data_IF_552703345763
#
_entry.id   IF_552703345763
#
_cell.length_a   1.000
_cell.length_b   1.000
_cell.length_c   1.000
_cell.angle_alpha   90.00
_cell.angle_beta   90.00
_cell.angle_gamma   90.00
#
_symmetry.space_group_name_H-M   'P 1'
#
loop_
_entity.id
_entity.type
_entity.pdbx_description
1 polymer ?
#
# COMPACT_ATOMS: atom_id res chain seq x y z
N UNK A 1 31.65 -23.19 -35.45
CA UNK A 1 31.99 -22.21 -34.88
C UNK A 1 31.36 -22.58 -33.47
N UNK A 2 30.19 -23.12 -33.46
CA UNK A 2 29.42 -22.85 -32.00
C UNK A 2 29.86 -23.56 -30.74
N UNK A 3 30.91 -25.01 -31.22
CA UNK A 3 31.71 -25.92 -30.14
C UNK A 3 32.33 -24.85 -29.47
N UNK A 4 33.26 -24.37 -29.90
CA UNK A 4 34.22 -23.47 -29.84
C UNK A 4 33.98 -22.21 -28.22
N UNK A 5 32.86 -21.33 -28.84
CA UNK A 5 31.89 -19.97 -28.15
C UNK A 5 31.77 -21.14 -26.88
N UNK A 6 31.09 -22.22 -26.79
CA UNK A 6 30.68 -23.28 -25.26
C UNK A 6 31.82 -22.90 -24.74
N UNK A 7 32.87 -24.19 -25.50
CA UNK A 7 34.31 -24.38 -24.15
C UNK A 7 35.02 -23.24 -23.57
N UNK A 8 35.28 -21.68 -24.13
CA UNK A 8 35.81 -20.85 -24.03
C UNK A 8 34.87 -20.19 -22.70
N UNK A 9 33.45 -20.23 -22.53
CA UNK A 9 31.85 -19.61 -21.70
C UNK A 9 32.25 -20.25 -20.79
N UNK A 10 32.94 -22.05 -20.66
CA UNK A 10 33.13 -22.64 -19.57
C UNK A 10 33.80 -22.72 -18.95
N UNK A 11 35.47 -21.91 -19.41
CA UNK A 11 36.45 -22.06 -18.68
C UNK A 11 36.45 -20.38 -17.92
N UNK A 12 35.67 -19.40 -17.95
CA UNK A 12 36.24 -18.00 -17.18
C UNK A 12 35.01 -17.94 -16.07
N UNK A 13 34.26 -19.24 -15.53
CA UNK A 13 33.80 -18.64 -14.56
C UNK A 13 32.43 -17.55 -14.44
N UNK A 14 32.17 -16.72 -16.07
CA UNK A 14 31.45 -15.75 -15.89
C UNK A 14 29.93 -16.31 -16.23
N UNK A 15 29.96 -17.36 -17.19
CA UNK A 15 29.20 -18.52 -17.29
C UNK A 15 28.02 -18.09 -15.97
N UNK A 16 28.45 -18.57 -14.71
CA UNK A 16 27.40 -18.84 -14.10
C UNK A 16 26.63 -17.75 -13.25
N UNK A 17 27.16 -16.64 -13.07
CA UNK A 17 26.74 -15.31 -12.51
C UNK A 17 25.71 -14.98 -14.37
N UNK A 18 26.01 -15.23 -14.97
CA UNK A 18 25.38 -14.50 -16.53
C UNK A 18 24.12 -15.55 -16.66
N UNK A 19 24.10 -16.87 -16.40
CA UNK A 19 22.90 -17.24 -16.47
C UNK A 19 22.08 -17.49 -15.33
N UNK A 20 22.32 -16.88 -13.93
CA UNK A 20 21.48 -17.30 -12.93
C UNK A 20 20.96 -15.78 -13.20
N UNK A 21 21.58 -14.66 -14.30
CA UNK A 21 20.84 -12.82 -14.17
C UNK A 21 20.33 -13.24 -15.46
N UNK A 22 20.32 -14.27 -16.29
CA UNK A 22 19.36 -14.76 -17.51
C UNK A 22 18.06 -15.63 -17.22
N UNK A 23 18.30 -16.31 -16.25
CA UNK A 23 17.10 -17.03 -15.30
C UNK A 23 16.39 -16.36 -15.01
N UNK A 24 16.88 -15.13 -14.34
CA UNK A 24 16.33 -14.16 -13.49
C UNK A 24 15.55 -13.18 -13.89
N UNK A 25 16.02 -12.39 -15.21
CA UNK A 25 15.50 -11.80 -16.28
C UNK A 25 14.24 -12.77 -16.67
N UNK A 26 14.36 -13.83 -17.05
CA UNK A 26 13.50 -14.85 -17.22
C UNK A 26 12.22 -15.28 -16.26
N UNK A 27 12.35 -15.44 -15.15
CA UNK A 27 11.63 -15.05 -14.14
C UNK A 27 11.01 -14.20 -13.92
N UNK A 28 11.64 -12.61 -13.88
CA UNK A 28 11.26 -11.37 -14.07
C UNK A 28 9.87 -11.33 -15.53
N UNK A 29 10.24 -11.60 -16.35
CA UNK A 29 9.12 -11.44 -17.63
C UNK A 29 8.43 -12.67 -17.70
N UNK A 30 8.15 -13.92 -17.08
CA UNK A 30 7.25 -14.63 -16.38
C UNK A 30 6.42 -13.94 -15.44
N UNK A 31 6.99 -12.92 -14.39
CA UNK A 31 5.97 -12.84 -13.28
C UNK A 31 5.49 -11.85 -13.63
N UNK A 32 5.32 -11.10 -14.76
CA UNK A 32 4.64 -9.62 -15.40
C UNK A 32 3.61 -9.93 -16.13
N UNK A 33 2.67 -11.13 -15.54
CA UNK A 33 1.66 -11.05 -16.33
C UNK A 33 0.61 -10.01 -16.29
N UNK A 34 -0.20 -9.87 -17.22
CA UNK A 34 -1.43 -8.89 -17.39
C UNK A 34 -2.33 -8.39 -16.28
N UNK A 35 -2.45 -9.43 -15.57
CA UNK A 35 -3.36 -9.43 -14.48
C UNK A 35 -3.13 -9.48 -13.46
N UNK A 36 -1.23 -9.95 -12.90
CA UNK A 36 -1.04 -9.39 -11.52
C UNK A 36 -0.22 -7.89 -11.97
N UNK A 37 -0.43 -7.22 -12.83
CA UNK A 37 0.06 -5.50 -13.61
C UNK A 37 -1.20 -4.79 -13.18
N UNK A 38 -2.43 -5.44 -13.01
CA UNK A 38 -3.73 -4.27 -13.10
C UNK A 38 -4.06 -4.74 -11.91
N UNK A 39 -4.10 -5.70 -10.94
CA UNK A 39 -4.03 -5.81 -9.65
C UNK A 39 -3.39 -5.05 -9.03
N UNK A 40 -1.75 -4.90 -9.30
CA UNK A 40 -0.51 -3.97 -7.84
C UNK A 40 -0.96 -2.60 -8.92
N UNK A 41 -1.72 -2.20 -10.25
CA UNK A 41 -1.98 -0.97 -10.18
C UNK A 41 -3.12 -1.01 -9.31
N UNK A 42 -4.19 -1.28 -9.08
CA UNK A 42 -5.39 -1.57 -8.47
C UNK A 42 -5.32 -0.79 -7.35
N UNK A 43 -4.14 -1.92 -6.86
CA UNK A 43 -4.22 -2.10 -5.18
C UNK A 43 -3.34 -0.50 -4.91
N UNK A 44 -2.58 -0.33 -5.40
CA UNK A 44 -2.11 1.47 -5.21
C UNK A 44 -2.83 2.59 -5.68
N UNK A 45 -3.83 2.37 -6.87
CA UNK A 45 -4.87 3.77 -6.99
C UNK A 45 -6.05 3.16 -5.69
N UNK A 46 -6.32 2.30 -4.81
CA UNK A 46 -7.17 2.12 -4.30
C UNK A 46 -6.30 2.02 -2.47
N UNK A 47 -5.16 2.26 -2.55
CA UNK A 47 -4.59 2.45 -1.70
C UNK A 47 -4.04 4.23 -1.48
N UNK A 48 -3.70 4.39 -2.44
CA UNK A 48 -3.75 6.04 -2.87
C UNK A 48 -4.86 6.84 -2.08
N UNK A 49 -6.20 6.38 -2.90
CA UNK A 49 -7.73 6.98 -1.99
C UNK A 49 -7.83 6.71 -0.63
N UNK A 50 -7.40 5.73 -0.48
CA UNK A 50 -7.10 5.74 1.60
C UNK A 50 -6.38 6.80 1.84
N UNK A 51 -5.06 6.47 1.43
CA UNK A 51 -4.61 8.01 2.06
C UNK A 51 -5.13 9.02 2.01
N UNK A 52 -5.40 9.30 1.07
CA UNK A 52 -6.11 10.89 0.54
C UNK A 52 -7.62 10.64 1.61
N UNK A 53 -8.20 9.99 1.82
CA UNK A 53 -9.17 10.07 2.23
C UNK A 53 -8.97 10.30 4.11
N UNK A 54 -8.02 9.58 4.35
CA UNK A 54 -7.56 9.55 5.83
C UNK A 54 -7.29 11.41 5.89
N UNK A 55 -6.54 11.66 5.03
CA UNK A 55 -5.60 12.97 5.41
C UNK A 55 -7.09 14.15 4.94
N UNK A 56 -7.37 13.70 3.92
CA UNK A 56 -8.90 14.86 4.10
C UNK A 56 -10.29 14.42 5.04
N UNK A 57 -10.22 13.82 6.28
CA UNK A 57 -10.22 13.79 7.44
C UNK A 57 -9.67 14.86 8.17
N UNK A 58 -8.22 14.55 8.92
CA UNK A 58 -7.57 14.92 9.12
C UNK A 58 -7.61 17.07 8.48
N UNK A 59 -7.07 17.09 7.39
CA UNK A 59 -7.50 18.38 6.95
C UNK A 59 -8.72 19.15 7.18
N UNK A 60 -9.97 18.00 6.99
CA UNK A 60 -11.34 19.10 7.06
C UNK A 60 -11.16 19.60 8.67
N UNK A 61 -10.66 19.13 9.63
CA UNK A 61 -10.71 19.66 10.93
C UNK A 61 -9.89 20.75 11.59
N UNK A 62 -8.57 20.82 10.29
CA UNK A 62 -8.07 21.79 10.56
C UNK A 62 -9.01 23.61 10.59
N UNK A 63 -8.90 24.16 11.31
CA UNK A 63 -9.47 25.86 11.57
C UNK A 63 -8.54 26.59 10.81
N UNK A 64 -7.68 26.91 10.70
CA UNK A 64 -6.09 27.67 10.19
C UNK A 64 -5.37 26.97 9.77
N UNK A 65 -4.59 27.49 8.93
CA UNK A 65 -3.48 26.33 8.20
C UNK A 65 -2.38 26.42 9.06
N UNK A 66 -2.15 27.24 10.41
CA UNK A 66 -1.14 26.28 10.85
C UNK A 66 -1.52 25.40 11.71
N UNK A 67 -2.65 25.13 11.95
CA UNK A 67 -3.61 23.63 12.37
C UNK A 67 -2.81 22.47 11.91
N UNK A 68 -3.10 23.04 10.63
CA UNK A 68 -2.79 21.78 9.02
C UNK A 68 -1.70 20.31 9.73
N UNK A 69 -0.49 20.89 10.49
CA UNK A 69 0.63 20.35 10.95
C UNK A 69 -0.46 19.41 12.32
N UNK A 70 -0.57 19.66 13.13
CA UNK A 70 -1.67 18.70 13.82
C UNK A 70 -2.50 18.07 13.84
N UNK A 71 -3.27 18.36 13.07
CA UNK A 71 -4.39 17.52 12.61
C UNK A 71 -3.93 16.51 11.33
N UNK A 72 -2.72 16.97 10.97
CA UNK A 72 -2.11 15.37 10.24
C UNK A 72 -1.29 14.77 10.58
N UNK A 73 -0.84 14.81 11.94
CA UNK A 73 -0.51 14.10 12.42
C UNK A 73 -0.84 12.59 12.72
N UNK A 74 -2.64 12.91 12.46
CA UNK A 74 -3.10 11.06 12.37
C UNK A 74 -2.48 10.21 11.26
N UNK A 75 -2.62 10.96 9.95
CA UNK A 75 -2.28 10.39 8.50
C UNK A 75 -0.85 10.07 8.85
N UNK A 76 -0.09 10.67 9.69
CA UNK A 76 1.48 10.33 9.55
C UNK A 76 1.79 9.31 10.74
N UNK A 77 1.02 9.23 11.74
CA UNK A 77 1.18 8.02 12.41
C UNK A 77 0.25 6.77 12.39
N UNK A 78 -0.56 6.87 11.12
CA UNK A 78 -0.84 5.65 10.55
C UNK A 78 0.10 5.26 9.30
N UNK A 79 0.64 6.33 8.82
CA UNK A 79 1.25 5.67 8.05
C UNK A 79 2.87 5.37 8.19
N UNK A 80 3.14 6.01 8.98
CA UNK A 80 4.75 5.07 9.83
C UNK A 80 4.32 4.07 10.52
N UNK A 81 3.11 3.36 11.84
CA UNK A 81 3.31 2.63 11.79
C UNK A 81 3.13 1.34 11.11
N UNK A 82 2.13 1.80 9.91
CA UNK A 82 1.93 0.84 8.47
C UNK A 82 3.14 0.17 8.07
N UNK A 83 4.17 1.38 7.96
CA UNK A 83 5.66 0.92 7.66
C UNK A 83 6.08 0.49 8.74
N UNK A 84 6.60 0.49 9.67
CA UNK A 84 7.01 -0.29 10.85
C UNK A 84 6.87 -1.50 11.13
N UNK A 85 5.47 -1.40 10.95
CA UNK A 85 4.58 -3.00 10.78
C UNK A 85 4.69 -3.68 9.74
N UNK A 86 5.06 -3.23 8.67
CA UNK A 86 5.42 -4.09 7.02
C UNK A 86 7.11 -4.26 7.60
N UNK A 87 7.91 -3.88 8.10
CA UNK A 87 9.53 -3.83 8.56
C UNK A 87 9.68 -5.16 9.41
N UNK A 88 9.02 -5.10 10.18
CA UNK A 88 9.17 -5.84 11.74
C UNK A 88 8.29 -7.07 11.34
N UNK A 89 7.18 -7.48 10.98
CA UNK A 89 6.82 -8.13 10.48
C UNK A 89 7.22 -9.07 9.69
N UNK A 90 7.37 -8.50 8.91
CA UNK A 90 7.76 -8.76 6.71
C UNK A 90 9.13 -9.04 7.19
N UNK A 91 10.28 -8.77 7.91
CA UNK A 91 11.73 -9.31 8.12
C UNK A 91 12.22 -8.20 7.35
N UNK A 92 13.08 -8.00 6.98
CA UNK A 92 13.81 -6.59 6.77
C UNK A 92 14.22 -6.65 5.74
N UNK A 93 13.66 -7.88 5.06
CA UNK A 93 13.48 -7.91 3.45
C UNK A 93 11.79 -7.74 2.86
N UNK A 94 11.24 -7.30 3.95
CA UNK A 94 9.84 -6.80 3.66
C UNK A 94 8.73 -8.28 2.95
N UNK A 95 9.83 -9.65 1.91
CA UNK A 95 9.27 -10.47 1.05
C UNK A 95 9.04 -11.72 2.23
N UNK A 96 9.62 -11.54 3.67
CA UNK A 96 9.38 -13.11 4.23
C UNK A 96 8.19 -13.91 4.43
N UNK A 97 7.36 -14.84 3.74
CA UNK A 97 6.10 -15.26 3.58
C UNK A 97 5.42 -15.79 4.86
N UNK A 98 6.04 -15.54 5.93
CA UNK A 98 5.27 -15.48 7.19
C UNK A 98 4.52 -15.00 7.92
N UNK A 99 4.76 -13.48 7.30
CA UNK A 99 3.35 -12.41 7.77
C UNK A 99 2.39 -11.77 6.90
N UNK A 100 1.51 -13.36 6.17
CA UNK A 100 0.49 -13.24 5.47
C UNK A 100 -0.36 -12.16 6.07
N UNK A 101 -0.92 -12.35 7.20
CA UNK A 101 -1.65 -11.07 7.92
C UNK A 101 -1.54 -10.01 7.16
N UNK A 102 -0.15 -9.44 6.43
CA UNK A 102 -0.46 -7.74 5.91
C UNK A 102 -1.18 -7.81 4.99
N UNK A 103 -0.89 -8.60 4.37
CA UNK A 103 -2.09 -8.82 2.65
C UNK A 103 -3.58 -8.34 2.79
N UNK A 104 -3.99 -9.09 4.31
CA UNK A 104 -5.59 -8.48 4.48
C UNK A 104 -5.62 -7.73 5.25
N UNK A 105 -4.56 -6.37 5.80
CA UNK A 105 -4.88 -5.24 6.57
C UNK A 105 -4.72 -4.06 5.97
N UNK A 106 -5.72 -3.63 5.44
CA UNK A 106 -5.68 -2.52 4.27
C UNK A 106 -4.47 -1.31 4.24
N UNK A 107 -4.12 -0.91 5.57
CA UNK A 107 -3.28 0.34 5.52
C UNK A 107 -2.13 -0.45 5.04
N UNK A 108 -1.29 -1.71 5.48
CA UNK A 108 -0.05 -2.66 5.05
C UNK A 108 -0.42 -3.07 3.89
N UNK A 109 -1.12 -3.44 3.26
CA UNK A 109 -1.94 -4.49 2.24
C UNK A 109 -1.19 -3.29 1.20
N UNK A 110 -1.44 -2.38 1.03
CA UNK A 110 -1.09 -1.28 0.11
C UNK A 110 0.65 -1.21 0.02
N UNK A 111 1.10 -1.27 1.09
CA UNK A 111 2.48 -1.36 1.17
C UNK A 111 3.47 -2.40 0.34
N UNK A 112 2.78 -3.57 0.76
CA UNK A 112 3.23 -5.16 0.72
C UNK A 112 2.81 -5.49 -0.69
N UNK A 113 1.69 -5.84 -0.68
CA UNK A 113 0.75 -6.94 -1.54
C UNK A 113 0.95 -6.44 -2.90
N UNK A 114 1.54 -4.96 -3.54
CA UNK A 114 1.50 -5.22 -4.91
C UNK A 114 2.89 -5.58 -5.58
N UNK A 115 4.18 -5.59 -4.84
CA UNK A 115 5.55 -6.44 -4.61
C UNK A 115 5.22 -7.59 -4.49
N UNK A 116 3.96 -8.59 -3.63
CA UNK A 116 4.12 -9.76 -3.64
C UNK A 116 3.05 -10.40 -4.61
N UNK A 117 2.64 -9.81 -5.32
CA UNK A 117 1.86 -10.20 -6.33
C UNK A 117 2.36 -9.83 -7.34
N UNK A 118 3.33 -8.98 -8.06
CA UNK A 118 4.49 -8.87 -9.21
C UNK A 118 5.29 -9.72 -8.91
N UNK A 119 5.88 -10.38 -8.01
CA UNK A 119 6.68 -11.34 -7.60
C UNK A 119 6.32 -12.76 -7.58
N UNK A 120 4.93 -13.29 -7.58
CA UNK A 120 4.01 -14.42 -8.04
C UNK A 120 4.38 -15.03 -5.95
N UNK A 121 4.55 -14.07 -4.95
CA UNK A 121 4.50 -14.80 -4.08
C UNK A 121 2.73 -14.58 -3.09
N UNK A 122 2.37 -13.98 -3.49
CA UNK A 122 0.38 -14.02 -3.44
C UNK A 122 -0.31 -14.38 -4.65
N UNK A 123 -0.95 -15.18 -4.69
CA UNK A 123 -1.99 -16.03 -5.77
C UNK A 123 -3.01 -14.61 -6.24
N UNK A 124 -3.34 -14.67 -7.08
CA UNK A 124 -4.25 -13.40 -7.42
C UNK A 124 -5.18 -13.72 -7.11
N UNK A 125 -6.14 -14.24 -6.55
CA UNK A 125 -7.08 -14.49 -5.28
C UNK A 125 -6.73 -13.93 -4.22
N UNK A 126 -5.87 -14.50 -3.48
CA UNK A 126 -5.25 -13.79 -2.61
C UNK A 126 -4.99 -11.95 -2.70
N UNK A 127 -4.76 -11.65 -3.93
CA UNK A 127 -4.73 -10.78 -3.63
C UNK A 127 -5.85 -9.67 -4.12
N UNK A 128 -7.02 -10.50 -5.01
CA UNK A 128 -8.39 -9.65 -4.76
C UNK A 128 -8.89 -9.75 -3.67
N UNK A 129 -8.98 -10.45 -2.85
CA UNK A 129 -9.33 -10.40 -1.55
C UNK A 129 -8.87 -9.08 -1.13
N UNK A 130 -7.40 -9.10 -1.06
CA UNK A 130 -6.83 -7.59 -0.39
C UNK A 130 -7.61 -6.05 -1.22
N UNK A 131 -7.25 -5.97 -2.32
CA UNK A 131 -7.68 -5.56 -3.55
C UNK A 131 -9.09 -5.06 -2.64
N UNK A 132 -9.98 -5.91 -2.82
CA UNK A 132 -11.48 -5.75 -2.19
C UNK A 132 -11.39 -5.06 -1.04
N UNK A 133 -10.68 -5.64 -0.14
CA UNK A 133 -11.12 -5.12 1.24
C UNK A 133 -10.12 -3.98 1.20
N UNK A 134 -9.26 -3.18 0.58
CA UNK A 134 -8.47 -1.66 0.65
C UNK A 134 -9.71 -0.74 -0.08
N UNK A 135 -10.21 -1.11 -0.99
CA UNK A 135 -11.71 -0.36 -1.80
C UNK A 135 -12.64 -0.69 -0.86
N UNK A 136 -12.94 -1.51 -0.09
CA UNK A 136 -14.11 -1.24 0.91
C UNK A 136 -13.61 -0.16 1.91
N UNK A 137 -12.37 -0.36 2.51
CA UNK A 137 -11.89 0.36 3.74
C UNK A 137 -11.96 2.02 3.42
N UNK A 138 -11.45 1.70 2.20
CA UNK A 138 -11.44 3.52 1.29
C UNK A 138 -12.49 4.00 1.24
N UNK A 139 -13.53 3.35 0.71
CA UNK A 139 -15.37 3.70 0.62
C UNK A 139 -15.62 3.95 1.85
N UNK A 140 -15.23 3.41 2.83
CA UNK A 140 -15.86 4.10 4.26
C UNK A 140 -14.93 5.17 4.63
N UNK A 141 -13.67 5.01 4.28
CA UNK A 141 -13.11 6.44 4.93
C UNK A 141 -13.43 7.36 4.20
N UNK A 142 -13.59 7.41 2.72
CA UNK A 142 -14.47 8.47 1.96
C UNK A 142 -15.63 8.96 2.35
N UNK A 143 -16.91 8.29 3.00
CA UNK A 143 -17.73 8.60 3.29
C UNK A 143 -17.57 9.29 4.65
N UNK A 144 -17.01 8.76 5.34
CA UNK A 144 -16.73 9.17 6.23
C UNK A 144 -15.90 10.65 6.38
N UNK A 145 -14.92 10.96 5.20
CA UNK A 145 -14.34 12.06 5.41
C UNK A 145 -15.53 13.32 4.57
N UNK A 146 -16.54 12.82 3.79
CA UNK A 146 -17.51 13.65 3.13
C UNK A 146 -18.17 14.08 4.41
N UNK A 147 -19.30 13.11 5.35
CA UNK A 147 -19.58 13.37 6.25
C UNK A 147 -18.79 14.51 7.64
N UNK A 148 -17.39 14.50 7.23
CA UNK A 148 -16.49 15.40 8.87
C UNK A 148 -16.75 16.52 7.44
N UNK A 149 -16.41 16.49 6.60
CA UNK A 149 -15.98 17.69 5.67
C UNK A 149 -17.63 19.11 5.60
N UNK A 150 -18.57 17.82 5.55
CA UNK A 150 -20.06 18.74 5.46
C UNK A 150 -20.22 18.97 6.75
N UNK A 151 -19.98 18.61 8.18
CA UNK A 151 -20.32 18.75 9.59
C UNK A 151 -19.33 20.01 10.22
N UNK A 152 -17.79 20.43 9.40
CA UNK A 152 -16.85 21.37 9.50
C UNK A 152 -17.52 22.83 8.71
N UNK A 153 -18.00 22.72 7.60
CA UNK A 153 -18.09 23.55 6.90
C UNK A 153 -18.95 24.22 6.87
N UNK A 154 -20.18 23.66 8.15
CA UNK A 154 -21.22 24.28 8.78
C UNK A 154 -20.62 25.45 9.98
N UNK A 155 -19.56 24.98 10.67
CA UNK A 155 -18.59 25.88 11.52
C UNK A 155 -17.72 27.15 11.43
N UNK A 156 -18.59 27.79 10.83
CA UNK A 156 -17.98 29.07 10.77
C UNK A 156 -17.32 29.46 12.04
N UNK A 157 -15.86 29.73 12.25
CA UNK A 157 -15.21 30.07 13.25
C UNK A 157 -14.70 29.80 14.71
N UNK A 158 -15.12 28.76 14.95
CA UNK A 158 -14.56 28.02 16.36
C UNK A 158 -14.62 26.61 15.87
N UNK A 159 -13.59 25.68 15.44
CA UNK A 159 -13.87 23.96 14.99
C UNK A 159 -14.15 23.69 16.36
N UNK A 160 -15.46 22.65 16.05
CA UNK A 160 -15.62 21.46 17.56
C UNK A 160 -14.14 20.85 17.70
N UNK A 161 -13.88 20.35 18.93
CA UNK A 161 -13.02 19.51 19.56
C UNK A 161 -13.02 18.36 18.77
N UNK A 162 -12.16 17.00 18.42
CA UNK A 162 -12.38 15.67 17.80
C UNK A 162 -13.51 14.61 18.34
N UNK A 163 -13.55 14.97 19.75
CA UNK A 163 -14.53 14.50 20.66
C UNK A 163 -15.89 14.57 20.02
N UNK A 164 -15.71 16.09 20.51
CA UNK A 164 -17.43 16.76 19.87
C UNK A 164 -17.98 16.16 18.42
N UNK A 165 -17.24 16.14 17.19
CA UNK A 165 -17.20 14.95 15.92
C UNK A 165 -17.77 14.21 16.00
N UNK A 166 -17.56 13.18 17.01
CA UNK A 166 -17.17 12.11 17.26
C UNK A 166 -18.87 11.53 17.73
N UNK A 167 -19.52 12.70 18.86
CA UNK A 167 -20.67 12.38 19.17
C UNK A 167 -21.84 12.89 18.04
N UNK A 168 -21.34 14.11 17.44
CA UNK A 168 -21.95 14.28 16.23
C UNK A 168 -22.47 13.29 15.26
N UNK A 169 -21.61 12.60 14.92
CA UNK A 169 -21.30 11.17 14.02
C UNK A 169 -22.09 10.30 14.35
N UNK A 170 -22.59 10.30 15.99
CA UNK A 170 -22.86 8.97 16.32
C UNK A 170 -24.58 9.02 17.05
N UNK A 171 -25.31 10.65 17.20
CA UNK A 171 -26.78 11.23 17.43
C UNK A 171 -27.44 11.00 15.88
N UNK A 172 -27.03 10.85 14.83
CA UNK A 172 -27.66 10.55 13.50
C UNK A 172 -27.56 9.14 13.20
#
# INVERSE_FOLDING_TARGET
>A
GFAIGGAVVRQTGVTLPLLEVLKGVGRLTGLFSVPAMLEAAGLLLAGFLLYCSLSAIGGSMAGKAEDLSSTNVLFSLVLVASFFCCMFAGGMDGMTSSARWLDYVPFTAILVTPSRVLLGQTSLLGGLVSLALVVACAGVLTALAGRVYRLMSLYKGNPPTPRRVLRMLREK
#
